data_IF_245191510740
#
_entry.id   IF_245191510740
#
_cell.length_a   1.000
_cell.length_b   1.000
_cell.length_c   1.000
_cell.angle_alpha   90.00
_cell.angle_beta   90.00
_cell.angle_gamma   90.00
#
_symmetry.space_group_name_H-M   'P 1'
#
loop_
_entity.id
_entity.type
_entity.pdbx_description
1 polymer ?
#
# COMPACT_ATOMS: atom_id res chain seq x y z
N UNK A 1 -34.96 17.35 7.64
CA UNK A 1 -34.79 16.26 6.88
C UNK A 1 -33.92 15.56 8.79
N UNK A 2 -34.44 14.01 8.97
CA UNK A 2 -34.19 13.68 9.81
C UNK A 2 -32.63 12.97 9.92
N UNK A 3 -31.98 13.04 10.94
CA UNK A 3 -30.30 12.79 10.26
C UNK A 3 -30.84 11.08 10.39
N UNK A 4 -30.82 10.90 9.06
CA UNK A 4 -30.29 9.36 8.32
C UNK A 4 -28.81 9.04 8.45
N UNK A 5 -28.34 8.31 10.14
CA UNK A 5 -26.78 8.23 10.18
C UNK A 5 -26.36 7.34 8.55
N UNK A 6 -25.23 7.23 8.80
CA UNK A 6 -24.52 6.63 7.62
C UNK A 6 -24.70 5.59 7.25
N UNK A 7 -25.43 4.93 8.20
CA UNK A 7 -25.98 3.32 8.06
C UNK A 7 -27.44 3.20 7.41
N UNK A 8 -28.00 4.15 6.87
CA UNK A 8 -29.26 4.35 6.13
C UNK A 8 -29.06 4.80 4.97
N UNK A 9 -27.73 5.61 4.99
CA UNK A 9 -27.76 5.87 3.04
C UNK A 9 -27.47 4.59 2.60
N UNK A 10 -28.27 4.24 1.47
CA UNK A 10 -28.20 3.16 0.64
C UNK A 10 -26.39 3.13 -0.45
N UNK A 11 -26.69 4.40 -0.90
CA UNK A 11 -25.72 4.87 -1.80
C UNK A 11 -23.99 4.68 -1.40
N UNK A 12 -24.32 5.04 0.34
CA UNK A 12 -22.69 4.57 1.02
C UNK A 12 -23.07 3.54 1.32
N UNK A 13 -23.66 2.57 1.86
CA UNK A 13 -23.61 0.98 1.84
C UNK A 13 -23.17 0.13 0.45
N UNK A 14 -23.77 0.49 -0.20
CA UNK A 14 -23.33 -0.10 -1.88
C UNK A 14 -22.12 0.16 -2.36
N UNK A 15 -21.62 1.58 -2.35
CA UNK A 15 -20.15 1.99 -2.60
C UNK A 15 -19.22 0.98 -1.37
N UNK A 16 -19.57 1.22 -0.19
CA UNK A 16 -18.48 0.39 1.29
C UNK A 16 -18.42 -0.84 0.25
N UNK A 17 -19.77 -2.21 0.47
CA UNK A 17 -19.71 -3.35 -0.07
C UNK A 17 -18.87 -3.23 -1.37
N UNK A 18 -19.15 -2.69 -2.50
CA UNK A 18 -18.48 -2.40 -3.65
C UNK A 18 -16.76 -2.68 -3.32
N UNK A 19 -16.35 -1.85 -2.47
CA UNK A 19 -15.10 -1.66 -2.19
C UNK A 19 -14.55 -2.70 -1.55
N UNK A 20 -15.08 -3.08 -0.41
CA UNK A 20 -15.06 -3.98 0.40
C UNK A 20 -14.65 -5.26 -0.03
N UNK A 21 -15.27 -6.18 -0.88
CA UNK A 21 -15.22 -6.75 -1.88
C UNK A 21 -14.15 -6.87 -2.71
N UNK A 22 -14.41 -5.94 -3.79
CA UNK A 22 -12.74 -5.90 -4.31
C UNK A 22 -11.44 -5.49 -4.13
N UNK A 23 -11.25 -4.85 -2.78
CA UNK A 23 -10.02 -4.92 -2.15
C UNK A 23 -9.91 -6.25 -1.76
N UNK A 24 -10.65 -6.75 -0.98
CA UNK A 24 -10.64 -7.77 0.11
C UNK A 24 -10.08 -9.06 -1.61
N UNK A 25 -10.59 -9.47 -2.15
CA UNK A 25 -10.34 -9.84 -3.68
C UNK A 25 -8.79 -10.07 -3.92
N UNK A 26 -8.74 -8.26 -4.42
CA UNK A 26 -7.24 -8.01 -4.63
C UNK A 26 -6.25 -8.50 -3.92
N UNK A 27 -6.36 -8.33 -2.24
CA UNK A 27 -5.62 -8.48 -1.02
C UNK A 27 -5.41 -10.61 -0.97
N UNK A 28 -6.39 -10.90 -1.58
CA UNK A 28 -6.38 -12.48 -1.81
C UNK A 28 -5.36 -13.09 -2.93
N UNK A 29 -5.54 -12.54 -3.76
CA UNK A 29 -4.81 -12.37 -4.95
C UNK A 29 -3.14 -12.42 -5.07
N UNK A 30 -2.73 -11.30 -4.57
CA UNK A 30 -1.66 -10.65 -3.96
C UNK A 30 -0.30 -11.55 -3.76
N UNK A 31 -1.24 -12.32 -2.85
CA UNK A 31 -0.51 -13.71 -2.27
C UNK A 31 -0.24 -15.05 -3.21
N UNK A 32 -1.82 -15.24 -4.07
CA UNK A 32 -2.07 -16.30 -4.95
C UNK A 32 -1.18 -16.05 -6.16
N UNK A 33 -1.19 -15.02 -6.74
CA UNK A 33 -0.33 -14.61 -7.74
C UNK A 33 1.39 -15.28 -8.09
N UNK A 34 1.97 -14.94 -7.23
CA UNK A 34 3.80 -15.01 -7.38
C UNK A 34 3.27 -16.55 -7.28
N UNK A 35 2.90 -17.36 -6.32
CA UNK A 35 2.78 -19.02 -5.55
C UNK A 35 2.19 -19.59 -6.99
N UNK A 36 1.01 -19.06 -8.03
CA UNK A 36 0.39 -19.29 -9.25
C UNK A 36 1.69 -19.08 -10.31
N UNK A 37 2.52 -18.35 -10.63
CA UNK A 37 3.82 -18.17 -11.40
C UNK A 37 4.45 -19.36 -11.10
N UNK A 38 4.95 -19.19 -9.51
CA UNK A 38 5.53 -20.55 -9.66
C UNK A 38 5.46 -21.84 -9.46
N UNK A 39 4.08 -22.03 -9.51
CA UNK A 39 3.50 -23.33 -9.95
C UNK A 39 3.33 -23.73 -10.78
N UNK A 40 3.34 -22.67 -11.96
CA UNK A 40 2.71 -23.11 -13.81
C UNK A 40 4.65 -22.94 -14.09
N UNK A 41 5.14 -22.03 -13.62
CA UNK A 41 6.59 -22.22 -14.49
C UNK A 41 7.89 -22.54 -14.19
N UNK A 42 7.55 -22.91 -12.40
CA UNK A 42 8.85 -23.30 -11.88
C UNK A 42 9.93 -22.37 -11.52
N UNK A 43 9.66 -21.29 -12.36
CA UNK A 43 10.56 -19.93 -11.86
C UNK A 43 9.97 -18.83 -11.22
N UNK A 44 11.01 -18.23 -9.92
CA UNK A 44 11.22 -17.67 -9.00
C UNK A 44 11.17 -15.85 -9.77
N UNK A 45 11.76 -16.14 -11.01
CA UNK A 45 12.42 -15.22 -11.58
C UNK A 45 11.30 -14.55 -12.60
N UNK A 46 9.97 -15.78 -12.93
CA UNK A 46 8.89 -15.22 -13.87
C UNK A 46 7.59 -14.52 -12.58
N UNK A 47 8.07 -15.12 -11.06
CA UNK A 47 6.74 -14.31 -9.95
C UNK A 47 7.20 -12.84 -9.72
N UNK A 48 8.45 -12.72 -9.72
CA UNK A 48 9.46 -11.02 -9.77
C UNK A 48 8.66 -10.81 -10.83
N UNK A 49 8.85 -11.15 -12.08
CA UNK A 49 8.44 -9.96 -13.56
C UNK A 49 6.72 -9.69 -13.43
N UNK A 50 6.01 -10.99 -12.86
CA UNK A 50 4.63 -10.45 -13.09
C UNK A 50 4.22 -9.59 -11.85
N UNK A 51 5.06 -9.95 -10.84
CA UNK A 51 4.91 -8.53 -10.11
C UNK A 51 5.41 -7.29 -10.22
N UNK A 52 6.45 -7.19 -10.57
CA UNK A 52 7.15 -6.08 -11.20
C UNK A 52 5.80 -5.35 -12.72
N UNK A 53 5.53 -6.48 -13.43
CA UNK A 53 4.73 -5.82 -14.38
C UNK A 53 3.49 -5.25 -13.48
N UNK A 54 2.38 -5.84 -12.31
CA UNK A 54 1.25 -5.27 -11.60
C UNK A 54 1.79 -4.15 -10.90
N UNK A 55 3.18 -3.65 -10.14
CA UNK A 55 3.44 -2.60 -9.58
C UNK A 55 3.65 -1.03 -10.81
N UNK A 56 4.56 -1.81 -12.24
CA UNK A 56 4.33 -0.67 -12.94
C UNK A 56 3.16 -0.39 -13.31
N UNK A 57 2.15 -1.23 -13.76
CA UNK A 57 0.87 -1.06 -14.01
C UNK A 57 0.10 -0.17 -12.87
N UNK A 58 0.31 -0.21 -11.73
CA UNK A 58 -0.37 0.44 -10.62
C UNK A 58 0.30 2.35 -11.12
N UNK A 59 1.82 1.79 -11.28
CA UNK A 59 2.06 3.77 -10.77
C UNK A 59 2.11 4.07 -12.67
N UNK A 60 1.89 3.86 -13.39
CA UNK A 60 1.49 3.86 -15.19
C UNK A 60 0.15 4.76 -14.68
N UNK A 61 -1.13 3.97 -13.85
CA UNK A 61 -2.47 4.46 -14.39
C UNK A 61 -2.48 5.32 -13.39
N UNK A 62 -2.19 5.29 -12.09
CA UNK A 62 -2.19 6.32 -10.56
C UNK A 62 -2.26 7.63 -11.14
N UNK A 63 -1.59 8.12 -12.13
CA UNK A 63 -1.88 9.94 -12.48
C UNK A 63 -2.48 9.65 -13.21
N UNK A 64 -3.08 8.79 -14.51
CA UNK A 64 -4.27 9.62 -15.39
C UNK A 64 -5.62 9.09 -14.90
N UNK A 65 -5.29 8.26 -13.60
CA UNK A 65 -6.64 7.39 -13.26
C UNK A 65 -7.10 9.17 -12.32
N UNK A 66 -6.53 9.70 -11.72
CA UNK A 66 -7.08 11.11 -11.14
C UNK A 66 -8.20 11.65 -12.15
N UNK A 67 -7.81 12.62 -13.34
CA UNK A 67 -7.74 13.20 -14.10
C UNK A 67 -8.94 12.42 -14.89
N UNK A 68 -8.93 10.97 -14.95
CA UNK A 68 -10.03 10.21 -15.42
C UNK A 68 -11.48 10.37 -14.50
N UNK A 69 -11.33 9.97 -13.44
CA UNK A 69 -12.33 10.49 -12.43
C UNK A 69 -12.49 11.58 -12.10
N UNK A 70 -12.06 13.12 -12.53
CA UNK A 70 -12.45 14.35 -12.64
C UNK A 70 -13.79 14.91 -13.84
N UNK A 71 -12.93 13.78 -15.02
CA UNK A 71 -13.34 14.65 -16.19
C UNK A 71 -14.57 13.32 -16.79
N UNK A 72 -14.76 12.25 -16.14
CA UNK A 72 -15.81 10.98 -16.48
C UNK A 72 -17.02 11.41 -15.58
N UNK A 73 -18.07 10.36 -16.19
CA UNK A 73 -18.91 10.26 -15.03
C UNK A 73 -18.57 8.32 -13.96
N UNK A 74 -18.83 8.88 -12.92
CA UNK A 74 -17.35 8.22 -11.79
C UNK A 74 -18.46 6.60 -12.03
N UNK A 75 -19.69 6.80 -12.42
CA UNK A 75 -20.44 5.64 -12.08
C UNK A 75 -19.84 4.51 -13.19
N UNK A 76 -19.82 5.12 -14.74
CA UNK A 76 -19.11 4.60 -15.98
C UNK A 76 -17.78 4.33 -15.50
N UNK A 77 -17.38 4.84 -15.24
CA UNK A 77 -16.20 4.73 -14.63
C UNK A 77 -15.29 3.40 -13.71
N UNK A 78 -16.12 3.63 -12.73
CA UNK A 78 -16.42 2.49 -11.74
C UNK A 78 -17.14 1.00 -12.26
N UNK A 79 -17.82 1.22 -13.18
CA UNK A 79 -17.80 0.00 -13.99
C UNK A 79 -16.99 -0.98 -14.60
N UNK A 80 -16.80 0.22 -16.03
CA UNK A 80 -15.73 -0.19 -16.52
C UNK A 80 -14.16 -0.63 -16.12
N UNK A 81 -13.64 0.02 -15.23
CA UNK A 81 -12.65 -1.01 -13.71
C UNK A 81 -12.79 -1.87 -13.50
N UNK A 82 -14.33 -2.45 -12.74
CA UNK A 82 -14.40 -3.50 -12.06
C UNK A 82 -15.08 -4.69 -13.51
N UNK A 83 -15.85 -4.28 -14.48
CA UNK A 83 -15.76 -5.16 -15.98
C UNK A 83 -14.51 -5.84 -16.30
N UNK A 84 -13.77 -4.87 -16.57
CA UNK A 84 -12.27 -5.41 -16.99
C UNK A 84 -11.49 -6.25 -16.39
N UNK A 85 -11.55 -5.69 -14.57
CA UNK A 85 -10.75 -6.34 -13.90
C UNK A 85 -11.75 -7.78 -13.35
N UNK A 86 -12.73 -7.45 -14.03
CA UNK A 86 -13.40 -9.44 -14.01
C UNK A 86 -13.13 -10.13 -15.11
N UNK A 87 -12.96 -9.39 -16.29
CA UNK A 87 -12.60 -10.01 -17.50
C UNK A 87 -11.01 -10.73 -16.99
N UNK A 88 -10.16 -9.50 -16.51
CA UNK A 88 -8.54 -10.06 -16.25
C UNK A 88 -8.72 -11.40 -15.48
N UNK A 89 -9.19 -11.34 -14.00
CA UNK A 89 -8.85 -12.29 -13.03
C UNK A 89 -9.70 -13.42 -13.29
N UNK A 90 -11.09 -13.38 -14.34
CA UNK A 90 -11.64 -14.80 -14.88
C UNK A 90 -10.63 -15.48 -15.77
N UNK A 91 -10.03 -14.45 -16.51
CA UNK A 91 -9.02 -14.77 -17.31
C UNK A 91 -8.03 -15.98 -16.69
N UNK A 92 -6.97 -14.87 -15.79
CA UNK A 92 -6.24 -15.92 -14.46
C UNK A 92 -6.81 -17.08 -14.13
N UNK A 93 -8.37 -16.82 -13.30
CA UNK A 93 -8.44 -18.55 -13.19
C UNK A 93 -8.68 -19.59 -13.77
N UNK A 94 -9.10 -19.29 -14.99
CA UNK A 94 -9.14 -20.09 -16.79
C UNK A 94 -7.87 -20.57 -16.27
N UNK A 95 -7.20 -19.91 -16.37
CA UNK A 95 -5.83 -20.29 -16.75
C UNK A 95 -5.20 -21.41 -15.25
N UNK A 96 -5.46 -20.88 -14.44
CA UNK A 96 -5.11 -21.94 -13.47
C UNK A 96 -5.56 -22.98 -12.93
N UNK A 97 -6.74 -23.24 -13.66
CA UNK A 97 -8.12 -24.34 -13.75
C UNK A 97 -6.84 -25.33 -14.98
N UNK A 98 -6.86 -24.92 -15.81
CA UNK A 98 -5.74 -25.36 -17.45
C UNK A 98 -4.42 -26.12 -16.77
N UNK A 99 -3.89 -25.49 -15.48
CA UNK A 99 -2.47 -25.55 -15.26
C UNK A 99 -1.66 -25.36 -16.26
N UNK A 100 -1.95 -24.82 -17.16
CA UNK A 100 -0.59 -24.34 -18.14
C UNK A 100 -0.81 -22.36 -18.38
N UNK A 101 0.30 -22.01 -18.09
CA UNK A 101 -0.21 -20.45 -18.38
C UNK A 101 1.21 -19.84 -18.72
N UNK A 102 1.09 -19.15 -19.94
CA UNK A 102 2.10 -18.36 -20.65
C UNK A 102 2.75 -17.21 -20.03
N UNK A 103 3.55 -17.12 -18.88
CA UNK A 103 4.17 -15.95 -17.83
C UNK A 103 3.65 -14.74 -18.60
N UNK A 104 4.07 -14.20 -19.94
CA UNK A 104 3.75 -13.35 -20.74
C UNK A 104 2.29 -12.87 -20.32
N UNK A 105 1.03 -13.89 -20.55
CA UNK A 105 0.04 -13.54 -20.28
C UNK A 105 -0.52 -13.59 -19.34
N UNK A 106 -0.09 -13.92 -17.87
CA UNK A 106 -0.61 -14.07 -16.84
C UNK A 106 -0.23 -12.67 -16.47
N UNK A 107 1.33 -12.09 -16.61
CA UNK A 107 1.89 -10.53 -16.76
C UNK A 107 0.71 -9.78 -16.97
N UNK A 108 0.34 -9.74 -18.23
CA UNK A 108 -0.53 -8.81 -18.79
C UNK A 108 -1.57 -8.78 -17.56
N UNK A 109 -2.82 -10.28 -17.70
CA UNK A 109 -3.90 -10.31 -17.40
C UNK A 109 -3.49 -9.93 -15.16
N UNK A 110 -2.59 -9.62 -15.27
CA UNK A 110 -2.32 -9.53 -13.42
C UNK A 110 -2.21 -8.03 -13.61
N UNK A 111 -1.08 -7.41 -14.47
CA UNK A 111 -1.12 -5.99 -14.80
C UNK A 111 -2.48 -5.16 -14.98
N UNK A 112 -3.23 -5.80 -16.07
CA UNK A 112 -4.52 -5.00 -16.07
C UNK A 112 -5.23 -5.08 -15.09
N UNK A 113 -5.91 -6.20 -13.96
CA UNK A 113 -6.07 -6.16 -13.08
C UNK A 113 -5.56 -5.08 -12.04
N UNK A 114 -4.65 -5.06 -11.81
CA UNK A 114 -3.32 -3.77 -10.78
C UNK A 114 -3.85 -2.42 -11.21
N UNK A 115 -3.43 -2.24 -12.15
CA UNK A 115 -4.09 -1.27 -13.25
C UNK A 115 -5.33 -0.41 -12.89
N UNK A 116 -6.64 -1.43 -13.31
CA UNK A 116 -7.69 -1.02 -13.19
C UNK A 116 -7.73 -0.86 -11.54
N UNK A 117 -7.68 -1.75 -10.75
CA UNK A 117 -7.89 -1.98 -9.20
C UNK A 117 -7.35 -0.03 -8.65
N UNK A 118 -6.09 -0.06 -9.58
CA UNK A 118 -5.64 1.70 -8.95
C UNK A 118 -6.33 2.56 -9.55
N UNK A 119 -7.32 2.31 -11.02
CA UNK A 119 -7.91 3.29 -11.42
C UNK A 119 -9.22 3.80 -10.88
N UNK A 120 -9.86 2.63 -10.06
CA UNK A 120 -10.94 2.83 -9.04
C UNK A 120 -11.19 3.45 -8.34
N UNK A 121 -9.33 3.66 -7.50
CA UNK A 121 -9.09 4.95 -6.02
C UNK A 121 -9.91 5.89 -6.26
N UNK A 122 -9.62 6.74 -7.11
CA UNK A 122 -10.02 7.91 -7.04
C UNK A 122 -11.57 8.07 -7.66
N UNK A 123 -11.97 7.47 -8.50
CA UNK A 123 -13.47 7.73 -8.34
C UNK A 123 -14.20 7.09 -6.95
N UNK A 124 -13.81 5.79 -7.13
CA UNK A 124 -14.56 5.72 -5.69
C UNK A 124 -14.91 6.30 -4.42
N UNK A 125 -13.37 7.06 -3.99
CA UNK A 125 -13.20 8.07 -3.12
C UNK A 125 -14.12 9.46 -3.52
N UNK A 126 -14.13 10.08 -4.54
CA UNK A 126 -15.16 11.14 -5.29
C UNK A 126 -16.59 10.84 -4.96
N UNK A 127 -17.20 9.28 -5.33
CA UNK A 127 -18.62 8.91 -5.36
C UNK A 127 -18.43 8.69 -4.03
N UNK A 128 -18.24 8.56 -2.97
CA UNK A 128 -18.51 8.83 -1.43
C UNK A 128 -18.32 9.81 -0.93
N UNK A 129 -17.88 10.72 -1.63
CA UNK A 129 -17.74 12.49 -1.06
C UNK A 129 -18.98 12.58 -1.77
N UNK A 130 -19.27 12.14 -2.79
CA UNK A 130 -20.64 12.55 -3.08
C UNK A 130 -22.24 12.31 -2.57
N UNK A 131 -21.95 11.29 -1.78
CA UNK A 131 -23.03 10.68 -1.73
C UNK A 131 -23.33 10.77 0.15
N UNK A 132 -22.14 11.13 0.42
CA UNK A 132 -22.21 11.41 2.04
C UNK A 132 -22.07 12.85 2.69
N UNK A 133 -23.62 13.29 3.39
CA UNK A 133 -23.56 14.88 3.97
C UNK A 133 -21.83 15.34 4.45
N UNK A 134 -21.55 17.16 4.42
CA UNK A 134 -20.57 16.90 4.72
C UNK A 134 -20.16 17.25 6.22
N UNK A 135 -20.98 17.23 6.90
CA UNK A 135 -21.33 16.64 8.49
C UNK A 135 -20.60 15.04 8.60
N UNK A 136 -21.06 13.92 7.58
CA UNK A 136 -20.72 12.88 8.31
C UNK A 136 -19.38 12.27 7.71
N UNK A 137 -18.69 13.44 6.66
CA UNK A 137 -17.45 12.76 5.91
C UNK A 137 -16.60 12.16 6.95
N UNK A 138 -16.23 13.14 7.84
CA UNK A 138 -15.11 12.39 8.98
C UNK A 138 -15.33 11.14 9.25
N UNK A 139 -16.46 10.59 9.60
CA UNK A 139 -17.10 9.73 10.46
C UNK A 139 -17.22 8.56 9.25
N UNK A 140 -17.34 9.01 8.08
CA UNK A 140 -17.30 7.91 6.42
C UNK A 140 -15.64 7.69 6.42
N UNK A 141 -15.14 8.81 6.25
CA UNK A 141 -13.43 8.42 6.08
C UNK A 141 -12.87 7.62 6.92
N UNK A 142 -13.13 7.90 8.54
CA UNK A 142 -12.81 6.73 9.51
C UNK A 142 -12.92 5.44 9.41
N UNK A 143 -14.30 4.90 8.92
CA UNK A 143 -14.72 3.85 8.70
C UNK A 143 -14.28 3.18 7.69
N UNK A 144 -13.78 3.88 6.36
CA UNK A 144 -13.24 3.23 5.39
C UNK A 144 -11.78 3.18 5.89
N UNK A 145 -10.88 3.80 6.17
CA UNK A 145 -9.70 3.39 6.77
C UNK A 145 -9.83 2.11 7.62
N UNK A 146 -10.66 1.78 9.02
CA UNK A 146 -10.58 1.16 9.69
C UNK A 146 -10.89 -0.44 8.73
N UNK A 147 -12.22 -0.20 7.80
CA UNK A 147 -12.22 -1.06 7.30
C UNK A 147 -11.34 -1.56 6.10
N UNK A 148 -10.23 -0.64 5.32
CA UNK A 148 -9.31 -0.95 4.70
C UNK A 148 -8.25 -1.95 5.68
N UNK A 149 -7.55 -1.39 7.22
CA UNK A 149 -6.92 -1.89 7.94
C UNK A 149 -7.49 -3.81 7.67
N UNK A 150 -8.46 -3.52 8.27
CA UNK A 150 -9.29 -5.02 8.23
C UNK A 150 -9.12 -5.85 6.69
N UNK A 151 -9.32 -5.53 5.95
CA UNK A 151 -8.74 -6.32 4.56
C UNK A 151 -7.84 -6.48 4.15
N UNK A 152 -6.40 -5.43 4.47
CA UNK A 152 -5.47 -5.82 4.38
C UNK A 152 -4.63 -6.66 5.57
N UNK A 153 -5.52 -7.00 6.45
CA UNK A 153 -4.83 -7.65 7.78
C UNK A 153 -5.39 -9.32 7.18
N UNK A 154 -6.63 -9.34 7.11
CA UNK A 154 -7.76 -10.50 6.63
C UNK A 154 -7.51 -11.27 4.83
N UNK A 155 -6.98 -10.28 4.36
CA UNK A 155 -7.17 -10.99 2.65
C UNK A 155 -5.73 -11.68 2.78
N UNK A 156 -4.47 -11.21 2.80
CA UNK A 156 -3.56 -12.16 2.29
C UNK A 156 -3.23 -13.51 2.97
N UNK A 157 -3.76 -13.73 4.47
CA UNK A 157 -3.45 -15.03 4.75
C UNK A 157 -4.83 -16.20 4.13
N UNK A 158 -6.19 -15.01 4.17
CA UNK A 158 -7.22 -15.85 3.57
C UNK A 158 -6.73 -16.51 1.81
N UNK A 159 -5.53 -15.59 1.10
CA UNK A 159 -5.22 -15.73 0.26
C UNK A 159 -4.39 -16.75 -0.05
N UNK A 160 -3.20 -16.84 0.82
CA UNK A 160 -2.50 -18.46 1.12
C UNK A 160 -3.38 -19.51 1.67
N UNK A 161 -3.83 -19.59 2.21
CA UNK A 161 -5.33 -20.52 2.82
C UNK A 161 -5.93 -21.20 1.60
N UNK A 162 -6.72 -20.71 0.90
CA UNK A 162 -7.36 -20.49 -0.87
C UNK A 162 -6.60 -21.54 -1.45
N UNK A 163 -5.37 -20.87 -1.59
CA UNK A 163 -4.37 -21.35 -2.54
C UNK A 163 -3.97 -22.73 -2.15
N UNK A 164 -3.93 -22.76 -0.88
CA UNK A 164 -3.76 -24.25 -0.26
C UNK A 164 -4.64 -25.44 -0.46
N UNK A 165 -5.90 -24.69 -0.73
CA UNK A 165 -6.82 -25.77 -1.10
C UNK A 165 -7.00 -25.86 -1.98
N UNK A 166 -7.11 -25.30 -3.20
CA UNK A 166 -7.00 -25.35 -4.61
C UNK A 166 -6.29 -24.06 -5.18
N UNK A 167 -5.42 -23.82 -6.54
CA UNK A 167 -4.73 -22.79 -6.79
C UNK A 167 -5.74 -21.76 -7.37
N UNK A 168 -6.92 -22.01 -7.94
CA UNK A 168 -7.82 -21.01 -8.88
C UNK A 168 -8.67 -20.78 -7.39
N UNK A 169 -8.55 -21.68 -6.37
CA UNK A 169 -9.82 -20.43 -5.64
C UNK A 169 -9.98 -19.30 -5.10
N UNK A 170 -8.43 -18.45 -4.76
CA UNK A 170 -8.33 -17.24 -5.10
C UNK A 170 -8.90 -16.24 -5.55
N UNK A 171 -8.33 -16.92 -7.18
CA UNK A 171 -9.23 -16.26 -7.79
C UNK A 171 -10.10 -15.79 -8.62
N UNK A 172 -10.82 -16.97 -8.42
CA UNK A 172 -12.25 -17.38 -8.02
C UNK A 172 -13.07 -16.72 -7.68
N UNK A 173 -12.36 -16.40 -5.95
CA UNK A 173 -13.15 -15.33 -5.05
C UNK A 173 -12.93 -14.09 -5.23
N UNK A 174 -11.93 -13.55 -5.90
CA UNK A 174 -11.42 -12.20 -6.82
C UNK A 174 -12.73 -12.33 -7.84
N UNK A 175 -13.22 -12.72 -8.77
CA UNK A 175 -13.67 -12.85 -9.59
C UNK A 175 -14.92 -12.96 -9.20
N UNK A 176 -15.97 -13.30 -8.10
CA UNK A 176 -16.85 -13.16 -7.34
C UNK A 176 -16.72 -11.76 -6.67
N UNK A 177 -15.76 -10.98 -5.91
CA UNK A 177 -15.60 -10.10 -5.38
C UNK A 177 -15.85 -8.64 -6.44
N UNK A 178 -15.42 -8.89 -7.51
CA UNK A 178 -15.44 -7.48 -8.80
C UNK A 178 -17.37 -8.05 -9.21
N UNK A 179 -17.58 -8.67 -9.36
CA UNK A 179 -18.71 -9.26 -9.46
C UNK A 179 -20.07 -8.73 -8.42
N UNK A 180 -19.85 -9.07 -7.30
CA UNK A 180 -20.77 -7.94 -5.88
C UNK A 180 -20.33 -6.56 -6.56
N UNK A 181 -18.74 -6.21 -6.92
CA UNK A 181 -18.89 -4.51 -6.91
C UNK A 181 -19.68 -3.82 -8.18
N UNK A 182 -19.32 -5.14 -8.82
CA UNK A 182 -20.51 -4.39 -10.64
C UNK A 182 -21.70 -4.08 -9.90
N UNK A 183 -22.47 -5.30 -9.58
CA UNK A 183 -23.92 -5.18 -9.09
C UNK A 183 -23.99 -4.38 -8.33
N UNK A 184 -23.58 -4.21 -7.23
CA UNK A 184 -23.70 -2.95 -6.26
C UNK A 184 -23.07 -1.01 -6.75
N UNK A 185 -22.23 -1.17 -7.60
CA UNK A 185 -22.39 0.24 -8.47
C UNK A 185 -23.52 0.05 -9.44
N UNK A 186 -23.74 -0.85 -9.85
CA UNK A 186 -24.91 -0.78 -11.22
C UNK A 186 -26.28 0.11 -10.26
N UNK A 187 -26.39 -0.87 -9.32
CA UNK A 187 -27.24 -1.03 -7.88
C UNK A 187 -27.55 0.59 -7.20
N UNK A 188 -26.57 1.78 -7.84
CA UNK A 188 -26.11 3.15 -7.60
C UNK A 188 -27.43 4.06 -8.16
N UNK A 189 -28.23 4.55 -7.51
CA UNK A 189 -29.45 5.76 -7.70
C UNK A 189 -29.09 7.16 -7.78
N UNK A 190 -28.03 7.44 -6.50
CA UNK A 190 -27.73 8.93 -7.15
C UNK A 190 -26.83 9.17 -8.25
N UNK A 191 -26.90 10.64 -8.68
CA UNK A 191 -26.08 11.27 -9.54
C UNK A 191 -24.57 11.03 -8.63
N UNK A 192 -23.23 10.60 -9.08
CA UNK A 192 -22.33 10.52 -8.50
C UNK A 192 -21.58 12.18 -8.97
N UNK A 193 -22.02 12.77 -9.76
CA UNK A 193 -21.39 14.52 -10.16
C UNK A 193 -20.37 13.78 -11.52
N UNK A 194 -20.14 14.92 -11.96
CA UNK A 194 -18.87 15.52 -12.61
C UNK A 194 -18.75 16.48 -11.42
N UNK A 195 -17.43 16.60 -11.26
CA UNK A 195 -16.69 17.64 -10.96
C UNK A 195 -16.28 18.72 -12.18
N UNK A 196 -16.82 19.79 -12.55
CA UNK A 196 -16.10 20.89 -13.17
C UNK A 196 -14.79 21.45 -12.84
N UNK A 197 -13.68 20.60 -12.47
CA UNK A 197 -12.42 21.29 -12.41
C UNK A 197 -12.55 22.87 -13.18
N UNK A 198 -12.31 23.43 -13.07
CA UNK A 198 -11.93 24.60 -13.88
C UNK A 198 -10.42 24.11 -13.92
N UNK A 199 -9.66 24.70 -15.31
CA UNK A 199 -8.28 23.89 -15.59
C UNK A 199 -7.39 24.55 -14.83
N UNK A 200 -7.02 23.82 -13.72
CA UNK A 200 -6.06 24.05 -12.74
C UNK A 200 -4.92 23.60 -13.41
N UNK A 201 -3.18 24.17 -13.16
CA UNK A 201 -2.46 23.63 -13.67
C UNK A 201 -2.14 22.20 -14.21
N UNK A 202 -1.83 22.20 -14.89
CA UNK A 202 -1.51 20.65 -15.53
C UNK A 202 -0.18 20.22 -14.65
N UNK A 203 -1.02 18.90 -14.67
CA UNK A 203 -0.54 17.76 -13.94
C UNK A 203 0.74 17.52 -13.29
N UNK A 204 2.03 17.58 -14.66
CA UNK A 204 2.98 17.74 -14.59
C UNK A 204 3.71 19.01 -13.53
N UNK A 205 3.08 19.45 -13.67
CA UNK A 205 3.82 21.12 -13.04
C UNK A 205 3.66 21.19 -12.01
N UNK A 206 2.18 20.61 -11.01
CA UNK A 206 1.98 20.44 -10.19
C UNK A 206 3.20 19.10 -9.35
N UNK A 207 2.98 18.14 -9.80
CA UNK A 207 4.16 17.02 -9.35
C UNK A 207 5.52 17.42 -9.58
N UNK A 208 6.45 18.32 -10.35
CA UNK A 208 7.14 18.85 -10.33
C UNK A 208 7.56 19.49 -9.53
N UNK A 209 6.53 20.62 -9.32
CA UNK A 209 6.78 21.53 -8.26
C UNK A 209 7.03 20.83 -6.62
N UNK A 210 6.07 19.87 -6.77
CA UNK A 210 6.39 18.74 -5.22
C UNK A 210 7.43 18.31 -5.10
N UNK A 211 7.85 17.78 -6.13
CA UNK A 211 9.34 17.29 -6.08
C UNK A 211 10.49 18.04 -5.95
N UNK A 212 10.42 19.11 -6.47
CA UNK A 212 11.62 20.04 -6.58
C UNK A 212 10.68 21.21 -4.72
N UNK A 213 10.19 21.19 -4.12
CA UNK A 213 10.19 21.66 -2.89
C UNK A 213 10.97 20.05 -1.85
N UNK A 214 10.18 19.36 -2.15
CA UNK A 214 10.58 18.24 -1.27
C UNK A 214 12.17 17.87 -1.35
N UNK A 215 13.23 18.45 -3.01
CA UNK A 215 14.25 17.99 -2.80
C UNK A 215 15.42 19.15 -2.38
N UNK A 216 14.79 20.27 -2.34
CA UNK A 216 15.35 21.62 -1.53
C UNK A 216 15.48 21.00 0.03
N UNK A 217 14.72 20.77 0.89
CA UNK A 217 14.44 20.77 1.87
C UNK A 217 15.26 19.34 2.50
N UNK A 218 16.62 19.57 2.96
CA UNK A 218 17.35 18.31 3.28
C UNK A 218 17.12 16.94 3.95
N UNK A 219 15.85 17.09 5.04
CA UNK A 219 15.12 16.55 5.82
C UNK A 219 14.32 15.72 5.43
N UNK A 220 13.20 16.62 4.02
CA UNK A 220 12.27 15.91 3.70
C UNK A 220 13.24 14.83 2.16
N UNK A 221 13.93 15.73 2.06
CA UNK A 221 14.77 14.77 0.96
C UNK A 221 15.53 13.19 1.27
N UNK A 222 16.09 12.94 2.56
CA UNK A 222 16.39 11.89 3.05
C UNK A 222 15.42 11.44 3.71
N UNK A 223 14.29 11.72 4.30
CA UNK A 223 12.78 10.53 4.83
C UNK A 223 12.09 9.73 3.37
N UNK A 224 12.22 10.64 1.63
CA UNK A 224 11.51 10.57 0.94
C UNK A 224 12.63 9.22 0.29
N UNK A 225 13.69 9.42 0.28
CA UNK A 225 14.61 8.44 -0.73
C UNK A 225 14.99 7.28 0.03
N UNK A 226 15.02 7.61 1.74
CA UNK A 226 14.59 6.16 2.51
C UNK A 226 13.66 5.58 2.60
N UNK A 227 12.47 6.09 2.87
CA UNK A 227 11.18 5.15 1.96
C UNK A 227 11.19 4.61 0.79
N UNK A 228 11.25 5.12 -0.39
CA UNK A 228 11.59 4.75 -1.05
C UNK A 228 12.63 3.07 -1.47
N UNK A 229 13.98 3.44 -0.54
CA UNK A 229 14.89 1.87 -1.00
C UNK A 229 13.97 1.44 0.21
N UNK A 230 13.15 1.56 1.18
CA UNK A 230 12.59 0.56 2.49
C UNK A 230 11.40 -0.14 1.72
N UNK A 231 10.78 0.69 0.70
CA UNK A 231 10.02 -0.09 0.16
C UNK A 231 10.06 -0.93 -1.02
N UNK A 232 11.31 -0.54 -1.76
CA UNK A 232 11.99 -1.32 -2.78
C UNK A 232 12.74 -2.41 -2.19
N UNK A 233 13.79 -2.46 -1.05
CA UNK A 233 13.58 -3.49 -0.19
C UNK A 233 12.86 -4.55 0.28
N UNK A 234 11.72 -3.78 0.78
CA UNK A 234 10.65 -4.65 1.89
C UNK A 234 9.75 -5.37 0.75
N UNK A 235 9.16 -4.64 -0.36
CA UNK A 235 8.60 -5.47 -1.63
C UNK A 235 9.63 -6.66 -2.05
N UNK A 236 10.85 -6.59 -1.93
CA UNK A 236 11.24 -7.90 -2.31
C UNK A 236 11.42 -8.94 -1.00
N UNK A 237 11.63 -8.41 -0.21
CA UNK A 237 11.75 -9.42 1.20
C UNK A 237 10.29 -9.98 1.20
N UNK A 238 9.48 -9.26 1.01
CA UNK A 238 7.93 -9.83 0.63
C UNK A 238 7.69 -10.83 -0.29
N UNK A 239 7.94 -10.88 -1.51
CA UNK A 239 8.04 -11.86 -2.24
C UNK A 239 8.97 -12.92 -1.81
N UNK A 240 10.59 -13.00 -0.98
CA UNK A 240 11.03 -13.71 -1.25
C UNK A 240 9.97 -15.06 0.36
N UNK A 241 9.50 -14.21 1.20
CA UNK A 241 9.09 -15.05 2.41
C UNK A 241 7.87 -15.64 1.69
N UNK A 242 7.23 -15.69 0.67
CA UNK A 242 6.14 -16.08 0.43
C UNK A 242 6.95 -17.31 -0.68
N UNK A 243 7.81 -17.00 -1.61
CA UNK A 243 8.29 -18.18 -2.44
C UNK A 243 9.15 -19.12 -2.06
N UNK A 244 10.11 -18.89 -1.26
CA UNK A 244 11.31 -19.65 -0.39
C UNK A 244 11.06 -20.84 0.11
N UNK A 245 9.91 -20.27 1.02
CA UNK A 245 9.55 -21.76 1.86
C UNK A 245 8.46 -22.48 0.89
N UNK A 246 7.63 -22.36 -0.03
CA UNK A 246 6.94 -23.04 -1.25
C UNK A 246 8.26 -23.77 -1.72
N UNK A 247 9.06 -22.82 -2.00
CA UNK A 247 10.31 -23.83 -3.18
C UNK A 247 11.06 -24.89 -2.66
N UNK A 248 11.02 -24.87 -1.26
CA UNK A 248 11.69 -25.89 -0.41
C UNK A 248 10.62 -26.39 0.04
N UNK A 249 9.65 -26.78 -0.47
CA UNK A 249 8.94 -27.98 -0.07
C UNK A 249 7.22 -27.56 0.45
N UNK A 250 7.57 -26.17 1.28
CA UNK A 250 5.83 -26.26 2.13
C UNK A 250 4.96 -26.19 1.44
N UNK A 251 3.74 -26.24 1.68
CA UNK A 251 2.46 -26.53 1.38
C UNK A 251 2.23 -24.75 0.89
N UNK A 252 0.97 -24.24 0.22
CA UNK A 252 0.88 -22.90 -0.08
C UNK A 252 -0.10 -22.31 1.34
N UNK A 253 -0.34 -22.97 2.27
CA UNK A 253 -0.81 -23.10 3.50
C UNK A 253 0.11 -21.97 4.09
N UNK A 254 1.35 -22.29 3.86
CA UNK A 254 2.78 -21.85 4.88
C UNK A 254 3.10 -20.29 4.87
N UNK A 255 2.58 -19.70 2.84
CA UNK A 255 2.39 -18.73 2.89
C UNK A 255 1.13 -17.60 3.19
N UNK A 256 0.03 -18.32 3.60
CA UNK A 256 -0.84 -18.16 4.28
C UNK A 256 -0.50 -17.45 5.97
N UNK A 257 0.07 -18.24 6.51
CA UNK A 257 0.12 -18.35 7.61
C UNK A 257 1.80 -17.28 8.33
N UNK A 258 2.51 -17.20 6.56
CA UNK A 258 3.20 -16.27 7.01
C UNK A 258 2.83 -14.83 6.80
N UNK A 259 2.03 -14.79 5.98
CA UNK A 259 1.50 -13.28 5.74
C UNK A 259 0.50 -12.85 6.91
N UNK A 260 -0.47 -14.29 7.51
CA UNK A 260 -0.87 -13.78 9.04
C UNK A 260 -0.31 -12.74 10.00
N UNK A 261 1.48 -13.51 9.96
CA UNK A 261 2.33 -13.17 11.33
C UNK A 261 2.72 -11.27 10.50
N UNK A 262 2.88 -11.43 9.52
CA UNK A 262 2.64 -9.94 8.53
C UNK A 262 1.93 -8.88 9.32
N UNK A 263 0.35 -9.42 8.83
CA UNK A 263 -0.79 -8.98 9.18
C UNK A 263 -0.81 -8.00 10.65
N UNK A 264 -0.36 -9.50 11.68
CA UNK A 264 -0.72 -8.94 13.41
C UNK A 264 0.57 -8.26 13.37
N UNK A 265 1.56 -8.29 12.61
CA UNK A 265 2.56 -7.15 13.30
C UNK A 265 2.07 -5.69 13.06
N UNK A 266 1.31 -5.50 11.59
CA UNK A 266 0.70 -4.47 11.05
C UNK A 266 0.20 -3.90 11.87
N UNK A 267 -1.10 -4.81 12.72
CA UNK A 267 -1.89 -4.58 13.70
C UNK A 267 -1.27 -3.88 14.94
N UNK A 268 -0.52 -4.66 15.86
CA UNK A 268 0.03 -4.19 16.55
C UNK A 268 0.67 -2.87 16.57
N UNK A 269 1.33 -2.43 15.34
CA UNK A 269 2.09 -1.74 15.60
C UNK A 269 1.65 -0.31 15.21
N UNK A 270 0.22 -0.84 14.14
CA UNK A 270 -0.70 0.41 14.73
C UNK A 270 -1.17 0.73 15.83
N UNK A 271 -1.58 -0.02 16.56
CA UNK A 271 -1.56 -0.33 18.20
C UNK A 271 -0.81 0.28 18.90
N UNK A 272 0.56 0.41 18.64
CA UNK A 272 1.54 1.06 19.60
C UNK A 272 1.78 2.38 19.36
N UNK A 273 1.74 2.56 17.93
CA UNK A 273 2.30 3.89 17.13
C UNK A 273 2.29 5.19 18.05
N UNK A 274 1.07 5.61 18.23
CA UNK A 274 0.73 7.06 18.70
C UNK A 274 1.63 6.83 20.62
N UNK A 275 1.86 5.79 20.83
CA UNK A 275 2.00 5.91 22.30
C UNK A 275 3.75 5.80 21.72
N UNK A 276 4.48 5.34 20.66
CA UNK A 276 5.91 5.55 20.73
C UNK A 276 6.01 6.65 19.81
N UNK A 277 5.29 7.22 19.05
CA UNK A 277 5.67 8.83 18.31
C UNK A 277 5.31 9.65 19.96
N UNK A 278 4.57 9.61 20.68
CA UNK A 278 4.48 10.24 21.70
C UNK A 278 5.64 10.12 22.77
N UNK A 279 6.13 9.25 22.54
CA UNK A 279 7.09 9.27 23.58
C UNK A 279 8.96 8.94 22.98
N UNK A 280 9.14 8.76 21.98
CA UNK A 280 10.40 8.76 21.02
C UNK A 280 10.60 9.70 19.99
N UNK A 281 11.71 10.17 20.00
CA UNK A 281 12.01 11.74 18.87
C UNK A 281 12.27 11.10 17.84
N UNK A 282 11.35 11.88 17.14
CA UNK A 282 11.36 11.69 15.69
C UNK A 282 12.44 11.05 14.84
N UNK A 283 13.82 11.52 15.16
CA UNK A 283 15.20 11.01 14.44
C UNK A 283 15.47 9.61 15.22
N UNK A 284 15.09 9.54 16.52
CA UNK A 284 15.49 8.07 16.87
C UNK A 284 14.34 7.34 16.33
N UNK A 285 12.92 7.40 16.06
CA UNK A 285 11.96 6.74 15.53
C UNK A 285 12.62 6.23 13.94
N UNK A 286 12.95 6.74 13.37
CA UNK A 286 13.23 6.68 11.95
C UNK A 286 14.82 5.60 12.06
N UNK A 287 15.63 6.10 12.70
CA UNK A 287 16.52 5.57 13.04
C UNK A 287 16.22 3.87 13.25
N UNK A 288 15.63 3.84 14.57
CA UNK A 288 15.13 2.96 15.08
C UNK A 288 14.30 1.54 14.05
N UNK A 289 13.67 2.13 13.33
CA UNK A 289 12.65 1.11 12.06
C UNK A 289 13.84 0.42 11.19
N UNK A 290 14.77 1.40 10.60
CA UNK A 290 15.79 1.10 8.95
C UNK A 290 16.39 0.15 10.02
N UNK A 291 17.15 0.16 11.35
CA UNK A 291 18.15 -0.70 12.06
C UNK A 291 17.16 -1.90 12.08
N UNK A 292 15.73 -1.63 12.79
CA UNK A 292 15.01 -3.22 13.08
C UNK A 292 15.21 -4.00 11.24
N UNK A 293 14.55 -3.52 10.51
CA UNK A 293 14.65 -3.96 9.33
C UNK A 293 15.61 -4.34 8.86
N UNK A 294 16.96 -3.72 9.11
CA UNK A 294 18.39 -4.40 8.22
C UNK A 294 18.40 -5.68 9.14
N UNK A 295 18.33 -5.47 10.74
CA UNK A 295 18.74 -6.79 11.09
C UNK A 295 17.60 -7.46 11.21
N UNK A 296 16.53 -7.29 11.29
CA UNK A 296 15.78 -8.77 11.54
C UNK A 296 15.36 -9.71 10.30
N UNK A 297 15.80 -8.71 8.76
CA UNK A 297 15.95 -9.31 7.26
C UNK A 297 17.45 -9.76 7.14
N UNK A 298 18.15 -9.32 8.47
CA UNK A 298 19.69 -10.22 8.44
C UNK A 298 18.86 -11.59 8.98
N UNK A 299 18.44 -11.79 10.14
CA UNK A 299 18.02 -13.13 10.97
C UNK A 299 17.17 -14.02 9.74
N UNK A 300 16.34 -13.39 9.32
CA UNK A 300 15.12 -14.16 7.81
C UNK A 300 16.28 -15.11 6.85
N UNK A 301 18.03 -14.48 7.00
CA UNK A 301 19.00 -14.79 6.67
C UNK A 301 19.63 -16.42 7.38
N UNK A 302 18.90 -16.47 8.38
CA UNK A 302 19.62 -17.55 8.58
C UNK A 302 18.41 -18.72 9.49
N UNK A 303 17.06 -18.67 8.89
CA UNK A 303 16.38 -19.94 8.62
C UNK A 303 15.54 -20.05 7.83
N UNK A 304 15.17 -20.88 7.30
CA UNK A 304 14.02 -21.42 6.08
C UNK A 304 12.99 -21.96 6.91
N UNK A 305 12.65 -21.77 7.94
CA UNK A 305 11.22 -21.95 8.76
C UNK A 305 10.16 -20.97 8.37
N UNK A 306 9.46 -20.84 7.69
CA UNK A 306 8.03 -20.18 7.38
C UNK A 306 7.47 -19.23 7.91
N UNK A 307 7.23 -19.97 9.34
CA UNK A 307 6.88 -19.61 10.63
C UNK A 307 7.63 -18.21 11.14
N UNK A 308 8.66 -18.71 11.36
CA UNK A 308 9.73 -17.76 11.93
C UNK A 308 10.24 -16.75 10.84
N UNK A 309 10.20 -17.45 9.65
CA UNK A 309 10.18 -16.02 8.67
C UNK A 309 9.18 -14.69 9.51
N UNK A 310 7.88 -15.67 8.84
CA UNK A 310 6.59 -14.64 9.41
C UNK A 310 6.55 -14.20 10.33
N UNK A 311 7.26 -14.33 11.32
CA UNK A 311 7.23 -13.81 12.31
C UNK A 311 8.35 -12.90 12.72
N UNK A 312 9.28 -12.87 12.06
CA UNK A 312 10.46 -11.71 11.84
C UNK A 312 9.68 -10.64 10.83
N UNK A 313 9.35 -11.04 9.96
CA UNK A 313 8.46 -10.02 8.99
C UNK A 313 7.69 -9.13 9.61
N UNK A 314 6.50 -9.56 10.35
CA UNK A 314 5.70 -9.08 11.42
C UNK A 314 6.56 -8.16 12.35
N UNK A 315 7.44 -8.52 12.70
CA UNK A 315 8.45 -7.68 13.50
C UNK A 315 8.75 -6.48 13.18
N UNK A 316 9.39 -6.87 11.45
CA UNK A 316 9.77 -5.38 10.77
C UNK A 316 8.31 -4.43 10.82
N UNK A 317 7.12 -4.99 10.56
CA UNK A 317 6.48 -4.08 9.96
C UNK A 317 5.18 -3.47 11.04
N UNK A 318 6.03 -4.11 12.65
CA UNK A 318 4.83 -3.48 14.05
C UNK A 318 5.69 -2.44 14.07
N UNK A 319 7.19 -2.15 13.41
CA UNK A 319 7.91 -0.84 13.60
C UNK A 319 6.97 0.56 12.78
N UNK A 320 6.95 0.02 11.63
CA UNK A 320 6.79 0.82 10.40
C UNK A 320 5.61 1.88 10.29
N UNK A 321 4.56 1.74 11.34
CA UNK A 321 3.20 2.65 11.19
C UNK A 321 4.21 3.66 12.20
N UNK A 322 4.66 3.60 13.15
CA UNK A 322 5.09 4.85 14.07
C UNK A 322 6.08 5.39 13.40
N UNK A 323 7.12 5.49 12.22
CA UNK A 323 7.68 5.87 11.23
C UNK A 323 6.94 6.68 10.17
N UNK A 324 6.19 5.96 9.91
CA UNK A 324 5.05 6.61 9.11
C UNK A 324 4.68 8.06 9.17
N UNK A 325 3.93 7.91 10.21
CA UNK A 325 3.44 9.09 11.50
C UNK A 325 3.86 9.70 11.48
N UNK A 326 5.38 9.92 12.17
CA UNK A 326 6.47 10.42 12.17
C UNK A 326 6.74 11.44 10.68
N UNK A 327 6.92 10.75 9.64
CA UNK A 327 7.19 11.08 8.24
C UNK A 327 6.31 12.15 8.13
N UNK A 328 4.92 11.83 8.09
CA UNK A 328 3.78 12.42 7.59
C UNK A 328 3.86 13.68 8.53
N UNK A 329 3.74 13.82 9.61
CA UNK A 329 3.39 14.95 10.38
C UNK A 329 4.65 15.65 10.29
N UNK A 330 6.07 15.41 9.94
CA UNK A 330 7.25 16.19 9.75
C UNK A 330 7.23 16.78 8.34
N UNK A 331 6.13 16.13 7.41
CA UNK A 331 6.38 16.67 6.24
C UNK A 331 5.21 17.75 5.96
N UNK A 332 4.04 17.41 6.81
CA UNK A 332 2.84 18.55 7.08
C UNK A 332 3.52 19.63 7.63
N UNK A 333 4.29 19.81 8.69
CA UNK A 333 4.73 21.11 9.23
C UNK A 333 5.96 21.70 8.70
N UNK A 334 6.34 20.85 7.91
CA UNK A 334 7.70 21.35 6.95
C UNK A 334 7.19 21.92 5.31
N UNK A 335 5.62 22.02 5.22
CA UNK A 335 5.54 22.01 4.04
C UNK A 335 4.37 22.87 4.00
N UNK A 336 4.35 23.86 2.74
CA UNK A 336 3.23 25.22 3.47
C UNK A 336 1.90 24.57 2.64
N UNK A 337 0.66 25.05 3.47
CA UNK A 337 -0.68 24.53 2.89
C UNK A 337 -0.76 24.68 1.77
N UNK A 338 0.01 25.25 0.68
CA UNK A 338 -0.91 25.58 -0.47
C UNK A 338 0.09 24.21 -1.55
N UNK A 339 1.11 23.59 -1.14
CA UNK A 339 2.25 22.86 -1.56
C UNK A 339 1.48 21.12 -0.99
N UNK A 340 1.37 21.14 0.33
CA UNK A 340 0.92 20.27 0.80
C UNK A 340 0.71 18.88 0.65
N UNK A 341 -0.65 19.13 -1.03
CA UNK A 341 -1.43 18.65 -1.98
C UNK A 341 -0.03 17.74 -2.38
N UNK A 342 0.62 18.37 -3.00
CA UNK A 342 1.82 18.38 -4.49
C UNK A 342 2.84 17.41 -3.80
N UNK A 343 3.31 17.96 -2.30
CA UNK A 343 4.49 16.90 -1.78
C UNK A 343 3.89 15.97 -1.57
N UNK A 344 2.66 15.33 -0.95
CA UNK A 344 2.29 14.08 -0.29
C UNK A 344 2.00 13.39 -1.84
N UNK A 345 1.75 14.02 -2.86
CA UNK A 345 1.51 13.10 -4.58
C UNK A 345 3.01 13.10 -4.38
N UNK A 346 3.97 13.34 -4.50
CA UNK A 346 5.22 13.23 -5.03
C UNK A 346 5.80 12.59 -4.62
N UNK A 347 5.26 12.77 -2.83
CA UNK A 347 6.20 11.50 -1.91
C UNK A 347 5.49 9.82 -2.41
N UNK A 348 4.26 9.89 -2.63
CA UNK A 348 3.70 8.44 -3.08
C UNK A 348 4.26 7.95 -4.05
N UNK A 349 4.31 8.94 -5.06
CA UNK A 349 4.85 8.40 -6.72
C UNK A 349 6.03 8.13 -6.59
N UNK A 350 7.09 8.97 -5.88
CA UNK A 350 8.58 8.34 -5.49
C UNK A 350 8.34 7.29 -4.72
N UNK A 351 7.77 6.38 -3.80
CA UNK A 351 7.81 5.64 -3.19
C UNK A 351 6.85 4.32 -3.94
N UNK A 352 6.48 4.52 -4.78
CA UNK A 352 6.43 3.58 -5.91
C UNK A 352 6.62 3.06 -6.87
N UNK A 353 7.29 4.12 -7.46
CA UNK A 353 7.97 3.83 -9.06
C UNK A 353 9.28 3.12 -8.48
N UNK A 354 9.72 2.84 -7.33
CA UNK A 354 10.49 1.92 -7.10
C UNK A 354 10.43 0.91 -6.59
N UNK A 355 9.15 0.67 -5.75
CA UNK A 355 9.00 -0.74 -5.37
C UNK A 355 9.02 -1.72 -5.98
N UNK A 356 8.93 -1.93 -7.41
CA UNK A 356 8.64 -2.83 -8.13
C UNK A 356 9.81 -3.23 -8.45
N UNK A 357 10.68 -2.76 -8.85
CA UNK A 357 12.03 -3.44 -8.67
C UNK A 357 12.08 -4.29 -8.17
N UNK A 358 11.83 -4.17 -6.24
CA UNK A 358 12.59 -5.41 -5.31
C UNK A 358 11.85 -6.64 -5.45
N UNK A 359 10.54 -7.08 -6.44
CA UNK A 359 9.98 -8.47 -6.36
C UNK A 359 10.82 -8.80 -7.64
N UNK A 360 10.99 -7.87 -8.39
CA UNK A 360 11.89 -8.48 -9.86
C UNK A 360 13.42 -8.70 -9.27
N UNK A 361 13.95 -7.88 -8.66
CA UNK A 361 15.32 -8.23 -8.03
C UNK A 361 15.23 -9.77 -7.19
N UNK A 362 14.49 -10.27 -6.21
CA UNK A 362 14.29 -11.02 -5.19
C UNK A 362 14.00 -12.30 -6.70
N UNK A 363 13.12 -12.51 -6.92
CA UNK A 363 12.47 -13.40 -8.14
C UNK A 363 13.72 -14.09 -8.91
N UNK A 364 14.76 -12.73 -9.75
CA UNK A 364 16.35 -13.09 -10.33
C UNK A 364 17.12 -13.67 -9.47
N UNK A 365 17.48 -12.86 -8.11
CA UNK A 365 18.42 -13.80 -7.08
C UNK A 365 17.77 -15.22 -6.13
N UNK A 366 16.27 -15.65 -6.22
CA UNK A 366 15.89 -16.83 -5.57
C UNK A 366 16.56 -18.22 -6.61
N UNK A 367 16.41 -17.49 -8.06
CA UNK A 367 16.95 -18.72 -8.93
C UNK A 367 17.80 -18.82 -8.94
N UNK A 368 19.01 -17.72 -8.59
CA UNK A 368 20.41 -17.67 -8.61
C UNK A 368 21.30 -18.38 -7.26
N UNK A 369 20.72 -17.57 -6.24
CA UNK A 369 21.69 -17.71 -5.54
C UNK A 369 20.70 -18.57 -4.33
N UNK A 370 21.12 -19.14 -3.43
CA UNK A 370 20.64 -19.81 -1.93
C UNK A 370 20.08 -18.59 -1.04
N UNK A 371 18.92 -19.03 -0.42
CA UNK A 371 18.14 -18.08 0.44
C UNK A 371 18.38 -17.25 1.15
N UNK A 372 19.69 -17.61 2.01
CA UNK A 372 20.40 -16.62 2.86
C UNK A 372 20.78 -15.20 2.33
N UNK A 373 21.60 -15.46 0.88
CA UNK A 373 22.10 -14.75 0.34
C UNK A 373 21.28 -13.80 -0.21
N UNK A 374 19.53 -13.98 -0.66
CA UNK A 374 18.79 -13.23 -1.15
C UNK A 374 18.60 -12.49 0.45
N UNK A 375 17.75 -13.21 1.28
CA UNK A 375 17.40 -12.18 2.26
C UNK A 375 18.77 -11.32 3.08
N UNK A 376 20.06 -11.88 2.82
CA UNK A 376 21.10 -10.77 2.67
C UNK A 376 21.52 -10.05 1.77
N UNK A 377 21.41 -10.36 0.88
CA UNK A 377 21.27 -8.89 -0.17
C UNK A 377 20.21 -7.57 0.50
N UNK A 378 18.74 -7.93 0.63
CA UNK A 378 17.80 -6.57 0.66
C UNK A 378 18.56 -6.78 2.00
N UNK A 379 18.87 -7.39 2.93
CA UNK A 379 19.62 -6.99 4.43
C UNK A 379 20.55 -5.56 4.22
N UNK A 380 21.61 -6.12 3.44
CA UNK A 380 23.20 -5.67 3.17
C UNK A 380 22.94 -4.03 2.74
N UNK A 381 21.54 -3.55 1.82
CA UNK A 381 20.56 -2.51 1.37
C UNK A 381 19.92 -1.41 2.39
N UNK A 382 19.33 -2.29 3.31
CA UNK A 382 19.04 -1.71 4.75
C UNK A 382 20.00 -1.21 5.60
N UNK A 383 20.61 -2.11 6.07
CA UNK A 383 22.02 -1.55 7.03
C UNK A 383 22.60 -0.85 6.53
N UNK A 384 22.71 -0.61 4.93
CA UNK A 384 23.77 0.43 4.55
C UNK A 384 22.96 1.49 4.44
N UNK A 385 21.88 1.61 4.33
CA UNK A 385 20.82 2.80 4.73
C UNK A 385 20.84 3.65 6.01
N UNK A 386 20.65 2.51 6.86
CA UNK A 386 21.17 2.37 8.44
C UNK A 386 22.52 3.20 8.92
N UNK A 387 23.33 3.00 8.14
CA UNK A 387 24.16 3.88 8.50
C UNK A 387 24.10 5.08 8.07
N UNK A 388 23.73 4.98 6.66
CA UNK A 388 23.87 6.49 5.85
C UNK A 388 22.50 7.24 6.66
N UNK A 389 21.90 6.95 7.41
CA UNK A 389 20.78 8.08 8.23
C UNK A 389 21.69 7.98 9.51
N UNK A 390 22.35 7.01 10.10
CA UNK A 390 23.30 7.67 11.54
C UNK A 390 23.85 8.62 11.25
N UNK A 391 25.01 8.56 10.00
CA UNK A 391 25.85 9.64 9.75
C UNK A 391 24.96 10.71 9.21
N UNK A 392 23.92 10.64 8.46
CA UNK A 392 23.46 11.79 8.04
C UNK A 392 23.01 13.41 8.69
N UNK A 393 23.39 14.44 8.18
CA UNK A 393 23.51 15.75 8.83
C UNK A 393 21.79 16.23 8.85
N UNK A 394 20.85 15.55 7.89
CA UNK A 394 19.84 16.34 7.81
C UNK A 394 18.89 15.09 8.71
N UNK A 395 19.31 14.14 9.33
CA UNK A 395 18.85 13.37 10.46
C UNK A 395 18.86 14.07 11.63
N UNK A 396 19.86 14.53 11.72
CA UNK A 396 20.10 14.98 13.16
C UNK A 396 19.92 16.45 13.44
N UNK A 397 19.85 17.38 12.32
CA UNK A 397 18.97 18.13 12.23
C UNK A 397 17.27 17.95 11.73
N UNK A 398 16.68 16.67 12.02
CA UNK A 398 15.73 16.94 12.14
C UNK A 398 14.33 17.11 13.35
N UNK A 399 13.43 18.53 12.99
CA UNK A 399 13.37 18.94 14.41
C UNK A 399 12.34 17.65 15.11
N UNK A 400 12.28 18.08 16.66
CA UNK A 400 11.19 17.36 17.41
C UNK A 400 9.77 17.67 17.61
N UNK A 401 8.99 16.83 17.00
CA UNK A 401 7.76 17.27 16.65
C UNK A 401 7.14 17.55 18.25
N UNK A 402 7.76 17.01 19.20
CA UNK A 402 7.36 17.63 20.58
C UNK A 402 7.57 19.05 20.59
N UNK A 403 8.53 19.84 20.45
CA UNK A 403 8.84 21.03 20.65
C UNK A 403 8.06 21.75 20.01
N UNK A 404 7.52 21.23 18.78
CA UNK A 404 6.67 22.11 17.63
C UNK A 404 5.48 22.34 18.65
N UNK A 405 4.83 21.19 19.22
CA UNK A 405 3.48 20.88 19.36
C UNK A 405 3.49 21.64 20.75
N UNK A 406 4.47 21.65 21.14
CA UNK A 406 4.31 22.92 22.48
C UNK A 406 4.89 24.20 22.37
N UNK A 407 5.43 24.52 21.74
CA UNK A 407 5.52 26.02 20.84
C UNK A 407 4.08 26.11 20.34
N UNK A 408 3.41 25.74 19.77
CA UNK A 408 2.02 26.02 18.95
C UNK A 408 0.97 26.12 20.03
N UNK A 409 1.11 25.25 20.95
CA UNK A 409 -0.22 25.34 22.82
C UNK A 409 0.38 26.49 23.00
N UNK A 410 1.70 26.81 23.07
CA UNK A 410 2.10 27.93 23.98
C UNK A 410 1.42 29.61 22.87
N UNK A 411 1.72 29.23 22.45
CA UNK A 411 1.56 30.34 20.86
C UNK A 411 -0.02 30.84 20.78
N UNK A 412 -1.02 29.97 21.01
CA UNK A 412 -2.09 29.90 21.35
C UNK A 412 -2.71 29.96 22.80
N UNK A 413 -1.90 29.72 23.42
CA UNK A 413 -2.64 30.22 24.69
C UNK A 413 -2.11 31.54 25.41
N UNK A 414 -0.83 32.08 24.62
CA UNK A 414 -0.76 33.63 24.70
C UNK A 414 -1.23 34.26 24.34
N UNK A 415 -2.30 34.29 22.64
CA UNK A 415 -3.14 35.10 22.05
C UNK A 415 -4.26 34.72 22.45
N UNK A 416 -5.02 33.93 23.63
CA UNK A 416 -6.68 33.55 24.06
C UNK A 416 -6.13 34.84 25.31
N UNK A 417 -5.46 35.12 26.17
CA UNK A 417 -5.31 36.07 26.98
C UNK A 417 -5.82 37.58 26.44
N UNK A 418 -7.04 38.09 26.94
CA UNK A 418 -7.33 39.36 26.62
C UNK A 418 -6.89 40.40 26.99
N UNK A 419 -5.75 41.14 26.58
CA UNK A 419 -4.95 41.80 26.81
C UNK A 419 -6.66 42.98 28.22
N UNK A 420 -5.94 43.23 29.26
CA UNK A 420 -7.08 44.19 30.36
C UNK A 420 -7.28 44.92 29.86
N UNK A 421 -7.84 45.69 29.32
CA UNK A 421 -8.53 47.12 29.12
C UNK A 421 -8.43 48.41 29.93
#
# INVERSE_FOLDING_TARGET
MPPTGLRHNRDFLLITVARTASKLGTQVTAVATPLLVLMTTGSATDAGLVAFAEGIALVLVLLPAGLLADRRDRRILMLCCDGGALLAVTGVTLLALVGHAPVLLLALLAAATAGLGAALQPAAAAATRAVVPARDLRTATVFNETRNGVVHLAGPPLGGFLFGLAPALPFLVDAISYTVSLIAVALLRGPLGRTLTTPGESLPRQAVAGVRFLWRHPSLRFTLLSGAVLNFAFAGVLLAIIVVPVRNGASGLSAGTVMACVGLGAVAGSLVASWLTARVPTRWLILAVIWACGVLTTAMATTDNGLVLGALAGACVLVVPAANISMLTLQTLLTPGELQGRANAATSFIALIVAPFGPALSGLLIDRVPAPVVFGSFAAVMLALAVVAALAPAVRAMPDLRSVEDGQEAGEAEHRDPQPV
#
